data_IF_702058313534
#
_entry.id   IF_702058313534
#
_cell.length_a   1.000
_cell.length_b   1.000
_cell.length_c   1.000
_cell.angle_alpha   90.00
_cell.angle_beta   90.00
_cell.angle_gamma   90.00
#
_symmetry.space_group_name_H-M   'P 1'
#
loop_
_entity.id
_entity.type
_entity.pdbx_description
1 polymer ?
#
# COMPACT_ATOMS: atom_id res chain seq x y z
N UNK A 1 -5.97 -5.00 -26.16
CA UNK A 1 -6.05 -6.70 -25.66
C UNK A 1 -5.54 -7.67 -24.93
N UNK A 2 -4.15 -6.91 -24.55
CA UNK A 2 -3.82 -7.61 -23.44
C UNK A 2 -3.67 -7.62 -21.88
N UNK A 3 -5.07 -7.16 -21.88
CA UNK A 3 -5.27 -6.57 -20.15
C UNK A 3 -6.17 -7.43 -19.00
N UNK A 4 -6.94 -8.44 -19.66
CA UNK A 4 -7.68 -9.35 -19.16
C UNK A 4 -6.85 -9.83 -17.46
N UNK A 5 -6.19 -10.79 -17.79
CA UNK A 5 -6.06 -11.44 -16.79
C UNK A 5 -5.07 -10.75 -15.96
N UNK A 6 -3.99 -9.78 -16.35
CA UNK A 6 -3.41 -8.71 -15.16
C UNK A 6 -4.42 -7.67 -15.03
N UNK A 7 -5.62 -7.63 -15.23
CA UNK A 7 -6.65 -7.11 -14.65
C UNK A 7 -7.51 -7.80 -13.42
N UNK A 8 -7.47 -8.98 -13.59
CA UNK A 8 -7.42 -10.07 -12.70
C UNK A 8 -7.07 -10.14 -11.24
N UNK A 9 -5.66 -10.22 -11.48
CA UNK A 9 -4.79 -9.99 -10.06
C UNK A 9 -4.62 -8.31 -9.79
N UNK A 10 -4.75 -7.58 -10.81
CA UNK A 10 -5.06 -5.97 -10.20
C UNK A 10 -6.35 -5.61 -9.85
N UNK A 11 -7.55 -6.24 -9.99
CA UNK A 11 -8.64 -6.32 -9.68
C UNK A 11 -9.09 -6.28 -8.15
N UNK A 12 -8.47 -7.39 -7.46
CA UNK A 12 -8.39 -8.02 -5.87
C UNK A 12 -8.11 -6.36 -5.08
N UNK A 13 -7.41 -6.03 -5.86
CA UNK A 13 -6.45 -4.25 -5.55
C UNK A 13 -6.87 -3.21 -6.42
N UNK A 14 -7.77 -3.01 -7.28
CA UNK A 14 -7.97 -2.13 -8.11
C UNK A 14 -9.31 -2.10 -7.49
N UNK A 15 -10.40 -2.83 -7.08
CA UNK A 15 -11.74 -1.79 -5.97
C UNK A 15 -11.08 -0.95 -4.75
N UNK A 16 -9.67 -1.08 -4.43
CA UNK A 16 -9.43 0.44 -3.99
C UNK A 16 -9.40 1.09 -4.24
N UNK A 17 -8.71 0.98 -5.70
CA UNK A 17 -8.72 2.33 -6.37
C UNK A 17 -9.52 3.29 -7.34
N UNK A 18 -10.38 3.02 -7.44
CA UNK A 18 -11.72 4.04 -8.24
C UNK A 18 -11.29 5.24 -7.88
N UNK A 19 -10.88 5.99 -8.96
CA UNK A 19 -10.18 7.34 -9.05
C UNK A 19 -11.87 8.00 -8.96
N UNK A 20 -11.95 9.19 -8.03
CA UNK A 20 -13.00 9.66 -7.48
C UNK A 20 -13.14 10.80 -8.49
N UNK A 21 -14.28 11.09 -9.28
CA UNK A 21 -14.90 12.56 -9.75
C UNK A 21 -14.95 13.16 -8.16
N UNK A 22 -15.20 14.55 -8.65
CA UNK A 22 -15.04 15.08 -7.33
C UNK A 22 -16.30 15.52 -6.71
N UNK A 23 -17.47 15.18 -7.29
CA UNK A 23 -19.28 15.95 -7.45
C UNK A 23 -20.09 15.75 -6.55
N UNK A 24 -20.17 14.05 -5.58
CA UNK A 24 -21.15 13.80 -4.78
C UNK A 24 -20.37 13.71 -3.21
N UNK A 25 -20.23 14.71 -2.58
CA UNK A 25 -20.19 14.88 -1.48
C UNK A 25 -21.72 15.46 -0.32
N UNK A 26 -22.79 14.79 -0.56
CA UNK A 26 -23.24 15.04 0.21
C UNK A 26 -23.38 14.00 1.44
N UNK A 27 -22.47 14.46 2.38
CA UNK A 27 -22.00 13.89 3.40
C UNK A 27 -23.72 13.44 4.65
N UNK A 28 -23.46 12.07 4.28
CA UNK A 28 -24.31 10.87 5.56
C UNK A 28 -23.26 11.65 6.96
N UNK A 29 -23.77 11.73 7.92
CA UNK A 29 -22.27 12.53 9.16
C UNK A 29 -22.05 10.79 9.84
N UNK A 30 -21.14 10.81 9.46
CA UNK A 30 -20.27 9.32 9.69
C UNK A 30 -19.43 9.42 11.58
N UNK A 31 -20.05 9.00 12.19
CA UNK A 31 -19.45 8.84 13.31
C UNK A 31 -18.07 8.47 13.44
N UNK A 32 -17.07 9.32 13.91
CA UNK A 32 -15.66 8.56 13.49
C UNK A 32 -15.84 6.83 15.03
N UNK A 33 -15.31 5.56 14.29
CA UNK A 33 -14.60 4.90 15.16
C UNK A 33 -15.44 3.84 16.22
N UNK A 34 -16.89 3.81 15.39
CA UNK A 34 -18.13 2.83 15.66
C UNK A 34 -17.54 1.35 15.26
N UNK A 35 -17.47 0.38 16.54
CA UNK A 35 -16.96 -1.19 15.97
C UNK A 35 -18.45 -1.64 14.64
N UNK A 36 -19.48 -0.80 14.41
CA UNK A 36 -20.47 -0.85 13.52
C UNK A 36 -19.41 -0.54 12.33
N UNK A 37 -18.97 0.12 12.27
CA UNK A 37 -18.39 0.86 10.97
C UNK A 37 -17.48 -0.22 10.39
N UNK A 38 -16.79 -0.70 11.30
CA UNK A 38 -15.76 -1.48 11.42
C UNK A 38 -16.17 -2.99 10.76
N UNK A 39 -17.39 -3.70 11.08
CA UNK A 39 -18.11 -4.36 10.69
C UNK A 39 -18.70 -4.39 9.19
N UNK A 40 -19.35 -2.81 8.91
CA UNK A 40 -19.72 -2.65 7.51
C UNK A 40 -18.11 -3.31 6.60
N UNK A 41 -17.75 -2.19 6.70
CA UNK A 41 -16.12 -2.31 6.00
C UNK A 41 -16.02 -3.55 5.47
N UNK A 42 -15.55 -4.45 6.76
CA UNK A 42 -15.45 -6.09 6.60
C UNK A 42 -16.31 -6.96 5.36
N UNK A 43 -17.80 -6.59 5.62
CA UNK A 43 -18.66 -6.98 4.95
C UNK A 43 -18.42 -6.75 3.69
N UNK A 44 -18.59 -5.50 3.46
CA UNK A 44 -18.63 -4.52 2.22
C UNK A 44 -17.27 -5.16 1.33
N UNK A 45 -16.08 -5.12 1.83
CA UNK A 45 -15.08 -6.32 1.14
C UNK A 45 -15.16 -7.20 0.96
N UNK A 46 -15.90 -7.93 1.77
CA UNK A 46 -16.11 -9.53 2.01
C UNK A 46 -16.93 -9.69 0.54
N UNK A 47 -18.16 -8.70 0.36
CA UNK A 47 -19.38 -8.71 -0.68
C UNK A 47 -18.63 -8.24 -2.00
N UNK A 48 -17.96 -7.48 -1.55
CA UNK A 48 -16.97 -7.14 -3.57
C UNK A 48 -16.00 -8.44 -3.48
N UNK A 49 -15.07 -9.11 -2.74
CA UNK A 49 -14.55 -10.42 -3.29
C UNK A 49 -15.09 -11.02 -3.61
N UNK A 50 -16.79 -11.57 -2.80
CA UNK A 50 -17.44 -12.28 -3.16
C UNK A 50 -17.96 -12.12 -4.71
N UNK A 51 -18.46 -10.73 -5.24
CA UNK A 51 -19.08 -10.47 -6.66
C UNK A 51 -17.92 -10.86 -7.55
N UNK A 52 -16.64 -10.62 -6.88
CA UNK A 52 -15.54 -10.73 -7.95
C UNK A 52 -15.20 -11.74 -8.15
N UNK A 53 -15.46 -13.25 -7.30
CA UNK A 53 -15.37 -14.24 -7.65
C UNK A 53 -16.69 -15.23 -8.43
N UNK A 54 -17.58 -14.84 -7.91
CA UNK A 54 -19.02 -15.41 -8.27
C UNK A 54 -19.20 -14.59 -10.24
N UNK A 55 -18.89 -13.60 -10.36
CA UNK A 55 -19.27 -12.70 -11.61
C UNK A 55 -18.11 -12.56 -12.99
N UNK A 56 -16.76 -12.26 -12.18
CA UNK A 56 -15.43 -12.63 -12.52
C UNK A 56 -14.72 -13.67 -12.99
N UNK A 57 -14.43 -14.15 -11.78
CA UNK A 57 -13.61 -15.56 -12.06
C UNK A 57 -14.40 -16.65 -12.27
N UNK A 58 -14.87 -16.90 -11.88
CA UNK A 58 -15.96 -18.53 -12.23
C UNK A 58 -16.89 -18.57 -13.44
N UNK A 59 -17.34 -17.56 -14.27
CA UNK A 59 -17.60 -17.56 -15.07
C UNK A 59 -16.85 -17.60 -16.66
N UNK A 60 -15.48 -17.26 -16.21
CA UNK A 60 -14.51 -17.33 -17.17
C UNK A 60 -13.49 -18.86 -16.71
N UNK A 61 -13.46 -18.73 -15.35
CA UNK A 61 -11.88 -19.87 -15.10
C UNK A 61 -12.83 -21.39 -14.71
N UNK A 62 -13.99 -21.05 -14.43
CA UNK A 62 -14.69 -22.63 -14.28
C UNK A 62 -13.83 -22.59 -13.01
N UNK A 63 -13.04 -21.92 -12.29
CA UNK A 63 -12.61 -22.73 -10.85
C UNK A 63 -12.75 -23.44 -9.68
N UNK A 64 -12.10 -23.77 -8.89
CA UNK A 64 -12.63 -23.95 -7.60
C UNK A 64 -12.87 -23.22 -6.52
N UNK A 65 -14.07 -23.01 -6.62
CA UNK A 65 -14.51 -22.01 -5.32
C UNK A 65 -14.83 -22.65 -4.20
N UNK A 66 -14.33 -23.38 -3.55
CA UNK A 66 -14.38 -23.99 -2.46
C UNK A 66 -12.64 -23.50 -2.34
N UNK A 67 -11.85 -24.09 -3.01
CA UNK A 67 -10.36 -24.11 -2.72
C UNK A 67 -10.40 -22.33 -2.39
N UNK A 68 -10.55 -21.92 -3.59
CA UNK A 68 -10.64 -19.97 -3.34
C UNK A 68 -10.85 -19.63 -1.89
N UNK A 69 -12.00 -19.85 -1.65
CA UNK A 69 -12.35 -19.06 -0.46
C UNK A 69 -11.61 -19.48 0.77
N UNK A 70 -11.60 -21.06 0.71
CA UNK A 70 -10.42 -21.83 1.89
C UNK A 70 -9.24 -20.71 1.79
N UNK A 71 -8.69 -20.68 0.95
CA UNK A 71 -7.40 -20.06 0.62
C UNK A 71 -7.32 -18.73 1.09
N UNK A 72 -8.38 -18.15 0.79
CA UNK A 72 -8.58 -16.67 1.05
C UNK A 72 -8.58 -16.92 2.94
N UNK A 73 -9.59 -17.49 3.24
CA UNK A 73 -9.88 -17.51 4.95
C UNK A 73 -7.76 -17.59 5.75
N UNK A 74 -7.81 -18.92 4.76
CA UNK A 74 -5.99 -19.53 5.63
C UNK A 74 -5.46 -18.68 5.97
N UNK A 75 -4.90 -17.93 4.62
CA UNK A 75 -4.12 -16.32 4.16
C UNK A 75 -4.34 -15.14 4.55
N UNK A 76 -5.65 -14.60 4.75
CA UNK A 76 -6.33 -13.73 5.62
C UNK A 76 -6.06 -13.71 7.01
N UNK A 77 -5.65 -14.92 7.58
CA UNK A 77 -5.61 -15.16 9.23
C UNK A 77 -4.53 -15.49 9.24
N UNK A 78 -3.31 -15.05 9.07
CA UNK A 78 -1.75 -14.98 8.79
C UNK A 78 -1.12 -15.99 8.02
N UNK A 79 -1.77 -17.59 7.92
CA UNK A 79 -1.14 -18.36 7.57
C UNK A 79 -0.13 -17.75 6.12
N UNK A 80 1.33 -18.21 6.80
CA UNK A 80 2.66 -18.16 5.70
C UNK A 80 2.60 -18.38 4.28
N UNK A 81 2.34 -19.99 4.66
CA UNK A 81 1.89 -20.89 3.05
C UNK A 81 1.14 -21.33 3.03
N UNK A 82 0.24 -21.85 1.65
CA UNK A 82 -1.07 -22.66 0.98
C UNK A 82 0.09 -23.79 0.14
N UNK A 83 -0.34 -25.20 0.65
CA UNK A 83 0.60 -26.15 0.07
C UNK A 83 -0.97 -27.12 -0.86
N UNK A 84 -0.65 -26.82 -2.15
CA UNK A 84 -1.43 -27.50 -3.22
C UNK A 84 -0.51 -28.48 -3.84
N UNK A 85 -1.01 -29.35 -4.35
CA UNK A 85 -0.71 -30.68 -5.56
C UNK A 85 0.83 -30.48 -5.59
N UNK A 86 1.69 -30.59 -4.18
CA UNK A 86 2.88 -30.97 -3.94
C UNK A 86 3.61 -29.15 -4.28
N UNK A 87 3.08 -28.05 -4.74
CA UNK A 87 3.37 -26.85 -4.77
C UNK A 87 3.45 -25.77 -3.26
N UNK A 88 4.30 -25.27 -2.72
CA UNK A 88 4.02 -24.41 -1.48
C UNK A 88 3.98 -23.11 -2.29
N UNK A 89 2.70 -22.48 -2.16
CA UNK A 89 2.30 -20.99 -2.18
C UNK A 89 2.74 -19.81 -0.94
N UNK A 90 3.41 -19.15 -1.41
CA UNK A 90 4.25 -17.94 -0.46
C UNK A 90 3.89 -16.07 -1.24
N UNK A 91 3.91 -15.67 -0.13
CA UNK A 91 4.03 -14.07 -0.79
C UNK A 91 5.49 -14.00 -1.56
N UNK A 92 6.99 -14.54 -1.11
CA UNK A 92 7.46 -14.23 -2.00
C UNK A 92 7.20 -14.90 -3.56
N UNK A 93 7.06 -16.35 -4.02
CA UNK A 93 6.72 -16.74 -4.91
C UNK A 93 5.50 -16.55 -5.63
N UNK A 94 4.48 -15.56 -4.82
CA UNK A 94 3.08 -15.69 -5.56
C UNK A 94 3.10 -15.19 -7.18
N UNK A 95 4.10 -13.78 -7.53
CA UNK A 95 4.33 -13.51 -8.56
C UNK A 95 4.50 -14.78 -9.62
N UNK A 96 5.66 -15.54 -9.06
CA UNK A 96 6.45 -16.14 -9.90
C UNK A 96 5.05 -17.46 -10.46
N UNK A 97 4.63 -17.94 -9.75
CA UNK A 97 4.06 -18.89 -9.78
C UNK A 97 2.42 -18.77 -10.57
N UNK A 98 1.93 -17.32 -10.32
CA UNK A 98 1.01 -16.33 -10.71
C UNK A 98 1.44 -16.29 -12.60
N UNK A 99 2.73 -15.96 -12.90
CA UNK A 99 3.21 -15.71 -14.13
C UNK A 99 3.16 -17.43 -14.80
N UNK A 100 3.01 -18.59 -14.25
CA UNK A 100 3.31 -20.07 -14.69
C UNK A 100 2.06 -20.53 -15.27
N UNK A 101 0.74 -20.05 -13.81
CA UNK A 101 0.12 -20.75 -13.91
C UNK A 101 -1.57 -20.11 -14.27
N UNK A 102 -1.63 -18.80 -14.14
CA UNK A 102 -2.31 -17.82 -14.02
C UNK A 102 -2.24 -16.57 -15.42
N UNK A 103 -0.81 -17.00 -16.11
CA UNK A 103 -0.20 -16.38 -17.27
C UNK A 103 -0.73 -16.14 -18.95
N UNK A 104 -0.33 -15.38 -19.59
CA UNK A 104 -1.08 -14.98 -20.87
C UNK A 104 -1.21 -16.55 -21.46
N UNK A 105 -0.69 -17.55 -21.34
CA UNK A 105 -1.06 -19.17 -22.11
C UNK A 105 -2.78 -19.42 -21.80
N UNK A 106 -3.07 -19.26 -19.84
CA UNK A 106 -3.99 -19.22 -19.66
C UNK A 106 -4.94 -18.16 -20.24
N UNK A 107 -4.73 -17.16 -20.18
CA UNK A 107 -5.71 -15.95 -20.92
C UNK A 107 -5.84 -16.44 -22.38
N UNK A 108 -5.27 -16.74 -23.23
CA UNK A 108 -6.05 -17.39 -24.58
C UNK A 108 -6.56 -18.61 -24.37
N UNK A 109 -6.42 -19.15 -23.74
CA UNK A 109 -7.34 -20.82 -23.26
C UNK A 109 -8.87 -20.26 -22.83
N UNK A 110 -9.17 -19.03 -22.09
CA UNK A 110 -10.29 -18.57 -21.69
C UNK A 110 -10.57 -17.65 -22.37
N UNK A 111 -9.89 -17.17 -23.35
CA UNK A 111 -10.58 -16.53 -24.66
C UNK A 111 -11.19 -16.82 -25.41
N UNK A 112 -10.53 -18.36 -25.83
CA UNK A 112 -11.16 -19.70 -26.87
C UNK A 112 -12.47 -20.06 -26.04
N UNK A 113 -12.35 -20.28 -24.47
CA UNK A 113 -13.54 -21.02 -24.15
C UNK A 113 -14.76 -19.80 -24.04
N UNK A 114 -14.25 -18.66 -24.14
CA UNK A 114 -15.58 -17.60 -23.60
C UNK A 114 -16.02 -17.57 -25.39
N UNK A 115 -15.25 -18.27 -26.33
CA UNK A 115 -16.04 -17.94 -27.93
C UNK A 115 -16.48 -19.51 -28.23
N UNK A 116 -16.27 -20.18 -27.58
CA UNK A 116 -17.02 -21.58 -27.69
C UNK A 116 -18.22 -21.51 -27.54
N UNK A 117 -19.43 -21.27 -28.39
CA UNK A 117 -21.18 -21.58 -27.66
C UNK A 117 -21.69 -23.61 -27.36
N UNK A 118 -20.22 -24.13 -27.71
CA UNK A 118 -20.96 -25.34 -27.19
C UNK A 118 -20.60 -25.69 -26.03
N UNK A 119 -19.66 -24.93 -24.82
CA UNK A 119 -18.96 -25.37 -23.43
C UNK A 119 -18.20 -25.79 -23.75
N UNK A 120 -17.81 -26.65 -24.61
CA UNK A 120 -17.22 -27.88 -24.47
C UNK A 120 -15.16 -27.42 -24.18
N UNK A 121 -14.96 -26.15 -24.44
CA UNK A 121 -13.45 -25.71 -24.25
C UNK A 121 -13.03 -26.22 -23.08
N UNK A 122 -12.24 -26.28 -22.01
CA UNK A 122 -11.60 -26.39 -21.22
C UNK A 122 -10.68 -25.79 -21.38
N UNK A 123 -10.67 -24.69 -19.93
CA UNK A 123 -9.59 -23.76 -19.51
C UNK A 123 -8.28 -24.09 -19.19
N UNK A 124 -8.52 -25.27 -18.06
CA UNK A 124 -7.05 -25.43 -17.54
C UNK A 124 -6.80 -27.13 -18.21
N UNK A 125 -5.80 -28.19 -18.02
CA UNK A 125 -5.34 -29.08 -18.86
C UNK A 125 -5.92 -30.07 -18.27
N UNK A 126 -5.58 -30.54 -17.02
CA UNK A 126 -6.08 -31.06 -15.91
C UNK A 126 -7.04 -30.43 -14.54
N UNK A 127 -7.29 -31.17 -13.10
CA UNK A 127 -7.74 -31.29 -12.30
C UNK A 127 -6.40 -30.61 -11.35
N UNK A 128 -5.41 -30.98 -11.44
CA UNK A 128 -4.25 -30.37 -10.48
C UNK A 128 -3.75 -28.97 -10.99
N UNK A 129 -3.79 -29.03 -12.12
CA UNK A 129 -4.18 -27.41 -13.19
C UNK A 129 -4.77 -26.19 -12.50
N UNK A 130 -6.22 -26.74 -12.22
CA UNK A 130 -7.04 -26.12 -11.63
C UNK A 130 -6.86 -25.98 -10.31
N UNK A 131 -6.75 -26.80 -9.31
CA UNK A 131 -6.28 -26.20 -8.42
C UNK A 131 -5.52 -25.33 -8.01
N UNK A 132 -4.08 -25.45 -8.41
CA UNK A 132 -3.16 -24.47 -8.37
C UNK A 132 -3.18 -23.20 -8.71
N UNK A 133 -4.28 -22.84 -9.93
CA UNK A 133 -4.67 -22.01 -10.01
C UNK A 133 -5.25 -21.42 -9.21
N UNK A 134 -6.81 -21.89 -8.98
CA UNK A 134 -8.12 -21.60 -7.42
C UNK A 134 -7.19 -21.19 -6.18
N UNK A 135 -6.15 -22.01 -5.81
CA UNK A 135 -5.71 -21.45 -4.44
C UNK A 135 -4.52 -20.69 -4.91
N UNK A 136 -3.69 -19.96 -6.01
CA UNK A 136 -2.92 -19.04 -6.12
C UNK A 136 -3.82 -18.12 -6.57
N UNK A 137 -5.21 -17.93 -6.66
CA UNK A 137 -6.60 -16.94 -6.75
C UNK A 137 -6.56 -16.57 -4.74
N UNK A 138 -6.49 -17.40 -4.13
CA UNK A 138 -7.30 -17.41 -3.03
C UNK A 138 -6.13 -16.72 -2.42
N UNK A 139 -5.08 -17.52 -2.37
CA UNK A 139 -3.86 -17.38 -1.72
C UNK A 139 -3.13 -15.33 -2.22
N UNK A 140 -3.57 -14.75 -3.38
CA UNK A 140 -3.29 -13.36 -3.38
C UNK A 140 -3.95 -12.57 -3.03
N UNK A 141 -5.46 -12.88 -2.68
CA UNK A 141 -6.42 -12.03 -2.23
C UNK A 141 -6.42 -12.45 -0.92
N UNK A 142 -6.22 -13.57 0.21
CA UNK A 142 -5.89 -13.25 1.43
C UNK A 142 -4.82 -12.88 1.86
N UNK A 143 -3.45 -12.72 1.39
CA UNK A 143 -2.09 -12.22 1.58
C UNK A 143 -2.46 -10.42 1.29
N UNK A 144 -3.35 -10.45 0.42
CA UNK A 144 -3.48 -8.96 0.45
C UNK A 144 -4.56 -8.68 1.22
N UNK A 145 -5.43 -9.21 2.23
CA UNK A 145 -5.74 -8.80 2.51
C UNK A 145 -5.43 -8.54 4.39
N UNK A 146 -4.48 -9.29 4.34
CA UNK A 146 -3.31 -9.34 5.40
C UNK A 146 -2.59 -8.22 5.94
N UNK A 147 -2.71 -7.44 4.42
CA UNK A 147 -1.27 -6.42 4.42
C UNK A 147 -2.32 -4.91 4.46
N UNK A 148 -3.25 -5.19 3.95
CA UNK A 148 -3.87 -4.12 3.86
C UNK A 148 -4.21 -2.77 4.44
N UNK A 149 -4.02 -3.35 6.32
CA UNK A 149 -3.83 -2.03 7.10
C UNK A 149 -4.76 -1.63 7.26
N UNK A 150 -6.21 -1.74 6.94
CA UNK A 150 -7.32 -1.48 7.76
C UNK A 150 -8.09 -2.30 8.72
N UNK A 151 -8.89 -2.29 9.56
CA UNK A 151 -9.29 -2.35 10.96
C UNK A 151 -10.55 -3.60 10.33
N UNK A 152 -9.95 -4.55 9.48
CA UNK A 152 -11.02 -5.66 9.15
C UNK A 152 -11.22 -6.93 9.90
N UNK A 153 -12.46 -7.29 10.47
CA UNK A 153 -12.84 -8.83 10.44
C UNK A 153 -12.75 -10.22 9.68
N UNK A 154 -11.56 -10.56 9.55
CA UNK A 154 -11.39 -11.57 8.14
C UNK A 154 -12.76 -12.59 8.41
N UNK A 155 -13.36 -12.79 9.95
CA UNK A 155 -14.70 -14.13 9.38
C UNK A 155 -16.24 -13.25 9.14
N UNK A 156 -15.85 -11.66 9.20
CA UNK A 156 -17.18 -11.08 8.63
C UNK A 156 -16.69 -10.86 7.10
N UNK A 157 -15.89 -10.90 6.94
CA UNK A 157 -15.59 -10.74 5.16
C UNK A 157 -16.01 -12.57 4.36
N UNK A 158 -15.61 -13.34 5.11
CA UNK A 158 -15.66 -14.71 5.04
C UNK A 158 -17.38 -14.84 4.93
N UNK A 159 -17.56 -14.22 5.74
CA UNK A 159 -19.60 -14.75 5.72
C UNK A 159 -19.97 -13.90 4.85
N UNK A 160 -19.72 -12.43 4.38
CA UNK A 160 -20.10 -11.93 3.23
C UNK A 160 -19.77 -12.32 1.78
N UNK A 161 -18.64 -12.83 1.58
CA UNK A 161 -18.49 -13.88 0.38
C UNK A 161 -19.37 -14.83 0.41
N UNK A 162 -19.81 -15.66 1.41
CA UNK A 162 -20.67 -16.65 1.67
C UNK A 162 -22.36 -16.37 1.16
N UNK A 163 -22.60 -15.01 1.92
CA UNK A 163 -23.77 -14.30 1.49
C UNK A 163 -23.74 -14.09 0.13
N UNK A 164 -23.17 -13.51 -0.66
CA UNK A 164 -22.88 -13.32 -1.80
C UNK A 164 -22.88 -14.64 -3.22
N UNK A 165 -22.21 -16.15 -2.47
CA UNK A 165 -22.40 -17.20 -2.84
C UNK A 165 -23.92 -17.58 -3.33
N UNK A 166 -24.83 -17.59 -2.08
CA UNK A 166 -25.90 -17.72 -1.87
C UNK A 166 -26.90 -16.71 -2.54
N UNK A 167 -26.52 -15.85 -2.93
CA UNK A 167 -27.34 -14.57 -3.60
C UNK A 167 -28.42 -13.84 -2.22
N UNK A 168 -27.90 -13.61 -1.18
CA UNK A 168 -28.35 -13.26 -0.04
C UNK A 168 -27.18 -11.94 0.21
N UNK A 169 -26.62 -11.28 -0.30
CA UNK A 169 -25.86 -9.68 -0.36
C UNK A 169 -26.85 -8.73 0.23
N UNK A 170 -26.32 -8.09 1.00
CA UNK A 170 -27.17 -7.49 2.48
C UNK A 170 -26.92 -6.02 1.82
N UNK A 171 -26.15 -5.76 1.07
CA UNK A 171 -25.87 -3.82 0.64
C UNK A 171 -25.86 -3.98 -0.71
N UNK A 172 -26.70 -3.13 -1.42
CA UNK A 172 -26.49 -2.79 -2.68
C UNK A 172 -24.95 -2.48 -3.22
N UNK A 173 -25.08 -2.11 -4.58
CA UNK A 173 -23.79 -2.18 -5.01
C UNK A 173 -23.45 -0.39 -5.00
N UNK A 174 -24.40 0.00 -5.08
CA UNK A 174 -24.49 1.38 -4.52
C UNK A 174 -24.41 2.24 -3.27
N UNK A 175 -24.77 1.76 -2.41
CA UNK A 175 -24.50 1.50 -0.78
C UNK A 175 -23.46 1.10 -0.55
N UNK A 176 -22.68 0.06 -1.06
CA UNK A 176 -21.21 -0.31 -0.38
C UNK A 176 -20.42 0.63 -1.78
N UNK A 177 -20.72 1.08 -2.40
CA UNK A 177 -20.07 2.20 -3.37
C UNK A 177 -19.43 3.67 -2.37
N UNK A 178 -21.02 4.28 -1.96
CA UNK A 178 -20.83 5.44 -1.27
C UNK A 178 -20.36 5.23 -0.01
N UNK A 179 -20.34 4.06 0.64
CA UNK A 179 -19.99 3.71 2.03
C UNK A 179 -18.20 4.06 1.85
N UNK A 180 -17.67 3.12 0.71
CA UNK A 180 -16.04 3.05 0.40
C UNK A 180 -15.87 4.38 -0.22
N UNK A 181 -16.08 5.17 -0.85
CA UNK A 181 -15.96 6.71 -0.77
C UNK A 181 -16.02 7.95 0.42
N UNK A 182 -16.93 7.08 1.06
CA UNK A 182 -17.01 7.77 2.46
C UNK A 182 -15.87 7.50 3.27
N UNK A 183 -15.69 6.38 3.22
CA UNK A 183 -14.58 5.80 4.79
C UNK A 183 -12.99 5.98 4.02
N UNK A 184 -12.85 6.17 2.55
CA UNK A 184 -11.43 6.38 2.03
C UNK A 184 -11.12 8.24 1.87
N UNK A 185 -12.34 8.98 1.46
CA UNK A 185 -12.30 10.47 1.77
C UNK A 185 -12.58 11.69 2.59
N UNK A 186 -13.22 10.73 3.89
CA UNK A 186 -13.50 11.38 5.04
C UNK A 186 -12.68 10.62 6.39
N UNK A 187 -13.31 9.14 6.85
CA UNK A 187 -12.82 8.52 7.65
C UNK A 187 -11.39 8.77 7.67
N UNK A 188 -10.77 8.35 7.18
CA UNK A 188 -9.15 7.84 6.95
C UNK A 188 -8.69 8.90 6.85
N UNK A 189 -8.72 10.19 6.11
CA UNK A 189 -8.02 11.61 6.38
C UNK A 189 -8.82 11.57 7.92
N UNK A 190 -9.46 12.10 8.40
CA UNK A 190 -9.42 12.55 9.57
C UNK A 190 -8.67 11.88 10.63
N UNK A 191 -8.89 10.28 10.43
CA UNK A 191 -7.91 9.58 11.32
C UNK A 191 -6.76 9.61 11.53
N UNK A 192 -6.04 9.88 10.03
CA UNK A 192 -4.44 10.40 10.07
C UNK A 192 -4.13 11.83 10.18
N UNK A 193 -4.92 12.61 10.13
CA UNK A 193 -5.11 14.04 10.51
C UNK A 193 -4.85 13.47 12.57
N UNK A 194 -5.83 12.89 12.88
CA UNK A 194 -5.90 13.00 14.82
C UNK A 194 -4.53 11.94 14.80
N UNK A 195 -4.21 10.72 14.14
CA UNK A 195 -3.20 10.04 14.44
C UNK A 195 -1.72 10.97 14.42
N UNK A 196 -1.43 11.88 12.92
CA UNK A 196 -0.69 12.66 13.41
C UNK A 196 -0.13 13.72 14.19
N UNK A 197 -1.24 14.62 14.56
CA UNK A 197 -1.15 15.44 15.53
C UNK A 197 -0.81 14.44 17.33
N UNK A 198 -1.06 13.27 17.27
CA UNK A 198 -1.24 12.59 18.58
C UNK A 198 0.17 12.12 18.31
N UNK A 199 0.82 11.85 17.09
CA UNK A 199 2.57 10.96 17.27
C UNK A 199 3.43 12.77 17.25
N UNK A 200 3.06 13.90 16.47
CA UNK A 200 3.80 14.73 17.01
C UNK A 200 3.76 15.54 18.34
N UNK A 201 3.08 15.40 18.89
CA UNK A 201 2.70 15.89 20.63
C UNK A 201 3.32 14.57 20.84
N UNK A 202 3.67 13.49 20.96
CA UNK A 202 4.41 12.22 21.89
C UNK A 202 5.78 12.84 21.25
N UNK A 203 6.40 12.56 19.97
CA UNK A 203 7.79 12.90 19.52
C UNK A 203 8.43 14.45 20.27
N UNK A 204 7.93 15.65 20.07
CA UNK A 204 7.91 16.80 21.11
C UNK A 204 8.14 16.37 22.08
N UNK A 205 7.98 15.63 23.33
CA UNK A 205 7.73 15.17 24.32
C UNK A 205 9.69 14.58 24.32
N UNK A 206 10.07 13.79 23.86
CA UNK A 206 11.15 13.12 23.41
C UNK A 206 12.44 13.83 24.10
N UNK A 207 13.33 13.50 24.57
CA UNK A 207 14.87 14.24 25.12
C UNK A 207 15.26 14.81 24.14
N UNK A 208 15.83 15.88 23.89
CA UNK A 208 15.98 16.81 23.02
C UNK A 208 15.59 17.20 22.02
N UNK A 209 14.34 17.14 22.04
CA UNK A 209 13.46 17.30 21.09
C UNK A 209 13.07 19.01 21.02
N UNK A 210 13.58 19.63 19.84
CA UNK A 210 12.63 20.94 19.71
C UNK A 210 11.32 20.92 18.90
N UNK A 211 10.94 22.34 18.58
CA UNK A 211 9.66 22.78 17.76
C UNK A 211 9.22 23.85 17.20
N UNK A 212 9.71 23.98 16.16
CA UNK A 212 9.89 24.87 14.77
C UNK A 212 8.50 25.71 15.11
N UNK A 213 8.55 27.01 14.86
CA UNK A 213 6.66 27.81 14.40
C UNK A 213 6.10 27.09 13.48
N UNK A 214 6.54 26.36 12.59
CA UNK A 214 6.06 25.44 11.57
C UNK A 214 5.12 24.14 11.72
N UNK A 215 5.59 24.23 13.60
CA UNK A 215 5.07 22.61 14.07
C UNK A 215 6.11 21.59 13.81
N UNK A 216 7.16 21.55 12.78
CA UNK A 216 8.35 20.46 13.20
C UNK A 216 8.81 20.11 14.18
N UNK A 217 8.87 19.37 14.34
CA UNK A 217 9.74 18.74 15.70
C UNK A 217 10.51 17.58 15.40
N UNK A 218 11.82 18.24 15.84
CA UNK A 218 12.90 18.05 15.21
C UNK A 218 14.08 17.77 16.59
N UNK A 219 15.26 16.45 16.32
CA UNK A 219 16.16 15.96 17.04
C UNK A 219 17.52 16.64 16.61
N UNK A 220 18.73 17.52 16.78
CA UNK A 220 19.68 17.50 16.09
C UNK A 220 20.64 16.70 16.80
N UNK A 221 20.91 15.41 16.51
CA UNK A 221 22.24 14.75 16.97
C UNK A 221 23.72 14.90 16.51
N UNK A 222 23.87 15.96 15.64
CA UNK A 222 25.18 16.57 15.30
C UNK A 222 24.87 17.83 14.90
N UNK A 223 25.20 18.81 15.13
CA UNK A 223 24.71 20.09 14.75
C UNK A 223 25.84 20.06 13.45
N UNK A 224 27.21 19.11 12.66
CA UNK A 224 27.82 19.90 11.94
C UNK A 224 28.79 21.21 12.06
N UNK A 225 29.28 21.98 10.64
CA UNK A 225 29.62 22.75 10.22
C UNK A 225 28.87 24.12 10.35
N UNK A 226 28.50 25.18 11.08
CA UNK A 226 27.73 25.83 10.92
C UNK A 226 28.09 27.29 10.17
N UNK A 227 29.34 27.10 9.67
CA UNK A 227 29.97 27.99 8.21
C UNK A 227 29.33 27.70 7.13
N UNK A 228 29.12 26.62 7.31
CA UNK A 228 28.91 25.88 5.81
C UNK A 228 27.22 25.31 5.94
N UNK A 229 26.53 26.13 5.84
CA UNK A 229 25.14 25.87 5.99
C UNK A 229 23.76 26.50 5.32
N UNK A 230 22.75 25.82 5.08
CA UNK A 230 22.00 26.42 3.73
C UNK A 230 20.97 27.10 4.78
N UNK A 231 20.89 28.51 3.47
CA UNK A 231 20.52 29.60 4.58
C UNK A 231 19.16 30.21 3.32
N UNK A 232 19.20 30.12 1.86
CA UNK A 232 18.35 30.50 0.97
C UNK A 232 17.18 29.20 0.20
N UNK A 233 16.40 28.92 0.15
CA UNK A 233 15.05 27.84 -0.95
C UNK A 233 15.97 27.52 -1.76
N UNK A 234 17.38 28.36 -2.66
CA UNK A 234 17.39 27.91 -3.59
C UNK A 234 18.43 26.86 -3.39
N UNK A 235 19.48 26.96 -2.21
CA UNK A 235 20.35 26.92 -2.09
C UNK A 235 20.24 24.99 -1.92
N UNK A 236 21.28 23.94 -2.57
CA UNK A 236 21.30 22.89 -2.95
C UNK A 236 22.33 22.14 -1.50
N UNK A 237 21.59 20.75 -1.03
CA UNK A 237 22.35 20.18 -0.10
C UNK A 237 22.20 18.70 -0.94
N UNK A 238 23.21 17.74 -0.23
CA UNK A 238 23.71 16.89 -0.62
C UNK A 238 23.35 16.07 0.49
N UNK A 239 22.43 14.85 0.94
CA UNK A 239 22.47 14.32 1.91
C UNK A 239 21.90 12.75 1.66
N UNK A 240 22.54 11.52 3.21
CA UNK A 240 21.80 10.45 2.83
C UNK A 240 20.32 10.99 3.94
N UNK A 241 19.30 9.80 3.85
CA UNK A 241 18.41 9.84 4.51
C UNK A 241 18.02 8.78 4.66
N UNK A 242 16.62 8.54 5.77
CA UNK A 242 15.76 7.67 5.67
C UNK A 242 14.62 8.04 6.41
N UNK A 243 13.08 7.80 5.13
CA UNK A 243 12.22 8.66 5.32
C UNK A 243 10.92 7.57 5.68
N UNK A 244 10.20 7.94 6.92
CA UNK A 244 9.43 6.39 7.65
C UNK A 244 8.57 7.11 7.85
N UNK A 245 7.07 6.46 7.72
CA UNK A 245 6.00 6.40 8.17
C UNK A 245 6.00 6.81 9.96
N UNK A 246 4.73 6.98 10.43
CA UNK A 246 4.27 7.20 12.29
C UNK A 246 4.70 5.81 12.40
N UNK A 247 3.88 4.24 11.83
CA UNK A 247 3.87 3.34 11.89
C UNK A 247 5.52 2.57 11.85
N UNK A 248 6.67 3.30 11.66
CA UNK A 248 7.92 2.49 11.34
C UNK A 248 8.68 1.96 9.86
N UNK A 249 7.34 2.29 9.36
CA UNK A 249 7.27 1.67 7.54
C UNK A 249 8.34 2.54 6.82
N UNK A 250 9.61 2.12 6.48
CA UNK A 250 10.44 2.88 5.42
C UNK A 250 9.77 2.94 3.84
N UNK A 251 9.32 4.25 3.72
CA UNK A 251 8.60 4.57 1.84
C UNK A 251 9.81 4.83 1.29
N UNK A 252 10.93 5.48 1.60
CA UNK A 252 12.28 5.54 1.04
C UNK A 252 13.32 6.20 1.67
N UNK A 253 14.52 5.54 0.65
CA UNK A 253 15.88 5.83 1.50
C UNK A 253 16.84 5.86 0.24
N UNK A 254 18.05 6.70 0.67
CA UNK A 254 18.83 6.68 -0.33
C UNK A 254 20.12 5.64 0.61
N UNK A 255 20.11 5.41 1.77
CA UNK A 255 20.61 4.35 2.74
C UNK A 255 20.94 3.03 2.32
N UNK A 256 21.91 2.31 1.58
CA UNK A 256 21.42 1.07 1.29
C UNK A 256 20.79 -0.03 2.23
N UNK A 257 21.21 0.26 3.71
CA UNK A 257 20.75 -1.38 4.64
C UNK A 257 18.76 -0.47 4.77
N UNK A 258 18.91 0.76 4.74
CA UNK A 258 17.43 0.82 5.18
C UNK A 258 16.46 1.19 4.00
N UNK A 259 17.09 0.46 2.77
CA UNK A 259 16.28 0.92 1.56
C UNK A 259 14.97 -0.56 1.64
N UNK A 260 14.08 -0.07 0.99
CA UNK A 260 13.40 -1.35 1.22
C UNK A 260 13.16 -2.29 -0.07
N UNK A 261 13.48 -3.70 0.72
CA UNK A 261 13.85 -4.88 -0.34
C UNK A 261 13.85 -5.36 -1.78
N UNK A 262 12.53 -4.94 -1.70
CA UNK A 262 11.80 -4.52 -3.34
C UNK A 262 12.81 -3.85 -4.16
N UNK A 263 13.26 -2.43 -3.78
CA UNK A 263 14.17 -1.56 -4.14
C UNK A 263 15.40 -1.75 -4.48
N UNK A 264 16.31 -2.54 -3.20
CA UNK A 264 17.37 -3.17 -3.23
C UNK A 264 17.19 -4.26 -4.89
N UNK A 265 16.55 -4.93 -4.70
CA UNK A 265 16.13 -5.89 -6.05
C UNK A 265 16.48 -5.10 -7.26
N UNK A 266 15.36 -4.18 -7.19
CA UNK A 266 15.67 -3.33 -8.60
C UNK A 266 16.99 -2.85 -8.96
N UNK A 267 17.35 -2.52 -7.45
CA UNK A 267 18.67 -1.84 -8.11
C UNK A 267 20.05 -2.64 -8.25
N UNK A 268 19.91 -3.80 -7.62
CA UNK A 268 20.67 -5.37 -8.55
C UNK A 268 20.62 -5.42 -9.55
N UNK A 269 19.52 -5.97 -10.08
CA UNK A 269 18.88 -6.21 -11.13
C UNK A 269 19.25 -4.49 -12.49
N UNK A 270 19.13 -3.79 -12.13
CA UNK A 270 18.95 -2.07 -12.98
C UNK A 270 20.42 -1.83 -12.77
N UNK A 271 20.91 -1.56 -11.83
CA UNK A 271 22.22 -0.79 -11.61
C UNK A 271 23.02 -1.57 -10.33
N UNK A 272 23.56 -2.73 -10.89
CA UNK A 272 24.48 -3.77 -10.12
C UNK A 272 25.98 -2.76 -9.19
N UNK A 273 26.58 -1.92 -10.06
CA UNK A 273 27.56 -0.92 -9.66
C UNK A 273 27.11 -0.46 -8.47
N UNK A 274 25.95 0.12 -8.86
CA UNK A 274 25.10 0.79 -6.84
C UNK A 274 24.53 0.33 -6.31
N UNK A 275 24.60 -0.97 -6.34
CA UNK A 275 24.13 -1.66 -4.85
C UNK A 275 24.57 -2.27 -3.88
N UNK A 276 24.06 -2.11 -3.00
CA UNK A 276 25.41 -2.61 -1.54
C UNK A 276 26.26 -1.27 -1.53
N UNK A 277 25.48 -0.14 -1.66
CA UNK A 277 26.35 1.00 -1.10
C UNK A 277 25.23 2.54 -0.88
N UNK A 278 25.31 3.33 0.04
CA UNK A 278 24.68 4.47 -0.23
C UNK A 278 24.62 5.45 -1.09
N UNK A 279 23.97 6.10 -1.67
CA UNK A 279 23.90 6.48 -3.22
C UNK A 279 23.49 7.90 -2.75
N UNK A 280 24.41 8.81 -1.93
CA UNK A 280 23.75 10.41 -1.63
C UNK A 280 23.77 10.94 -2.48
N UNK A 281 21.96 12.12 -2.40
CA UNK A 281 21.50 12.58 -3.61
C UNK A 281 21.08 14.21 -2.93
N UNK A 282 21.52 14.88 -4.08
CA UNK A 282 21.54 16.02 -4.19
C UNK A 282 20.22 17.03 -4.64
N UNK A 283 19.76 17.63 -4.04
CA UNK A 283 18.44 18.75 -3.69
C UNK A 283 18.40 19.95 -3.84
N UNK A 284 17.53 21.00 -4.83
CA UNK A 284 17.17 21.83 -4.52
C UNK A 284 16.85 22.26 -3.64
N UNK A 285 16.82 23.40 -2.19
CA UNK A 285 15.53 23.38 -1.18
C UNK A 285 14.37 23.84 -1.86
N UNK A 286 14.11 24.31 -2.70
CA UNK A 286 13.03 24.58 -3.69
C UNK A 286 12.35 23.60 -4.75
N UNK A 287 13.16 22.11 -4.49
CA UNK A 287 12.43 21.37 -4.82
C UNK A 287 11.75 19.99 -4.33
N UNK A 288 11.83 20.34 -3.09
CA UNK A 288 11.50 19.45 -1.76
C UNK A 288 10.27 20.05 -1.12
N UNK A 289 9.82 18.90 -0.19
CA UNK A 289 8.66 19.54 0.93
C UNK A 289 9.51 20.47 1.44
N UNK A 290 8.21 21.66 2.45
CA UNK A 290 8.22 22.37 2.95
C UNK A 290 9.38 22.21 4.29
N UNK A 291 8.94 20.81 5.25
CA UNK A 291 9.22 20.19 5.97
C UNK A 291 10.92 20.46 5.74
N UNK A 292 11.73 19.90 4.81
CA UNK A 292 12.67 19.89 4.20
C UNK A 292 13.27 21.06 4.40
N UNK A 293 13.13 21.88 3.06
CA UNK A 293 13.40 23.44 3.06
C UNK A 293 13.57 23.83 4.29
N UNK A 294 12.93 23.81 5.07
CA UNK A 294 13.00 24.47 6.94
C UNK A 294 13.87 23.78 7.87
N UNK A 295 13.59 22.37 7.74
CA UNK A 295 14.59 21.32 8.27
C UNK A 295 16.34 20.96 8.04
N UNK A 296 16.62 21.43 6.50
CA UNK A 296 18.28 21.04 6.14
C UNK A 296 18.72 22.78 6.83
N UNK A 297 17.76 23.66 7.27
CA UNK A 297 18.60 25.18 7.55
C UNK A 297 18.66 24.84 8.98
N UNK A 298 18.53 23.72 9.61
CA UNK A 298 18.51 23.80 11.05
C UNK A 298 20.24 23.25 11.67
N UNK A 299 20.59 22.48 10.49
CA UNK A 299 21.88 22.21 10.54
C UNK A 299 23.18 22.36 9.60
N UNK A 300 24.33 22.10 10.09
CA UNK A 300 25.42 22.57 8.86
C UNK A 300 26.06 21.03 8.35
N UNK A 301 26.99 21.48 7.32
CA UNK A 301 27.48 20.08 7.03
C UNK A 301 27.99 19.61 7.39
N UNK A 302 28.21 18.35 7.52
CA UNK A 302 28.36 17.25 7.99
C UNK A 302 26.97 16.68 9.45
N UNK A 303 26.41 17.36 9.38
CA UNK A 303 25.21 17.68 10.46
C UNK A 303 24.12 16.52 10.34
N UNK A 304 23.75 15.95 11.79
CA UNK A 304 22.86 14.99 11.56
C UNK A 304 21.35 14.83 12.64
N UNK A 305 20.16 15.17 11.66
CA UNK A 305 19.07 15.46 12.22
C UNK A 305 17.96 14.77 11.81
N UNK A 306 17.35 14.19 13.17
CA UNK A 306 15.89 13.70 12.76
C UNK A 306 14.53 14.36 12.81
N UNK A 307 13.84 14.90 11.59
CA UNK A 307 12.59 15.70 11.54
C UNK A 307 11.45 14.81 11.60
N UNK A 308 10.68 14.98 12.51
CA UNK A 308 8.69 14.32 12.25
C UNK A 308 7.85 15.76 11.66
N UNK A 309 7.52 15.78 10.81
CA UNK A 309 7.14 16.94 9.66
C UNK A 309 5.70 16.64 9.77
N UNK A 310 4.89 17.40 10.17
CA UNK A 310 3.52 17.39 9.78
C UNK A 310 3.25 17.39 8.49
N UNK A 311 1.95 16.83 7.86
CA UNK A 311 1.37 16.46 6.87
C UNK A 311 1.36 17.89 5.53
N UNK A 312 0.93 19.06 6.23
CA UNK A 312 1.03 20.28 5.89
C UNK A 312 2.20 20.72 5.25
N UNK A 313 3.64 20.44 6.08
CA UNK A 313 4.95 20.76 5.48
C UNK A 313 5.44 19.79 4.46
N UNK A 314 4.85 18.10 4.08
CA UNK A 314 5.15 17.36 3.18
C UNK A 314 4.14 16.97 2.15
N UNK A 315 3.05 15.65 2.16
CA UNK A 315 2.06 15.83 1.19
C UNK A 315 0.89 16.19 1.36
N UNK A 316 0.31 16.33 2.54
CA UNK A 316 -1.04 17.18 2.40
C UNK A 316 -1.79 16.39 2.39
N UNK A 317 -3.39 16.61 2.15
CA UNK A 317 -4.51 16.04 2.69
C UNK A 317 -4.63 14.80 1.68
N UNK A 318 -3.48 14.99 0.17
CA UNK A 318 -3.33 13.50 -0.67
C UNK A 318 -2.67 12.83 -0.59
N UNK A 319 -1.83 12.39 0.53
CA UNK A 319 -0.60 12.10 0.61
C UNK A 319 -0.16 11.49 -1.10
N UNK A 320 0.69 10.12 -1.19
CA UNK A 320 1.41 9.87 -2.43
C UNK A 320 0.93 8.79 -2.82
N UNK A 321 -0.54 8.49 -2.11
CA UNK A 321 -0.79 7.22 -2.61
C UNK A 321 -0.69 5.97 -1.74
N UNK A 322 0.34 4.60 -2.21
CA UNK A 322 0.69 3.67 -1.48
C UNK A 322 1.43 3.54 0.00
N UNK A 323 1.87 4.23 -0.10
CA UNK A 323 2.77 4.49 1.00
C UNK A 323 2.86 5.53 1.83
N UNK A 324 2.30 7.00 1.48
CA UNK A 324 1.95 7.98 2.27
C UNK A 324 0.51 8.54 2.08
N UNK A 325 -0.38 8.12 3.01
CA UNK A 325 -1.77 8.03 3.25
C UNK A 325 -2.06 9.72 3.34
N UNK A 326 -3.02 9.75 3.08
CA UNK A 326 -3.85 11.70 3.36
C UNK A 326 -3.48 12.00 4.71
N UNK A 327 -3.11 13.16 4.61
CA UNK A 327 -2.71 13.64 5.97
C UNK A 327 -1.83 13.20 7.01
N UNK A 328 -0.62 11.92 6.43
CA UNK A 328 0.31 11.27 6.84
C UNK A 328 1.28 12.36 7.65
N UNK A 329 2.01 12.33 8.89
CA UNK A 329 2.74 12.98 9.45
C UNK A 329 4.34 11.78 9.07
N UNK A 330 5.20 12.67 8.77
CA UNK A 330 6.60 11.79 7.91
C UNK A 330 7.75 11.99 9.21
N UNK A 331 8.52 11.16 9.65
CA UNK A 331 9.97 11.08 10.05
C UNK A 331 10.87 10.81 9.09
N UNK A 332 12.32 11.84 8.72
CA UNK A 332 13.07 11.97 8.13
C UNK A 332 14.36 11.87 9.19
N UNK A 333 15.40 10.77 8.97
CA UNK A 333 16.72 10.52 9.67
C UNK A 333 17.55 11.46 8.67
N UNK A 334 17.94 12.24 8.75
CA UNK A 334 18.65 12.80 7.44
C UNK A 334 20.16 13.57 8.10
N UNK A 335 21.26 13.40 7.22
CA UNK A 335 22.58 13.22 7.12
C UNK A 335 23.35 14.39 6.18
N UNK A 336 23.30 15.66 6.61
CA UNK A 336 23.55 17.06 5.93
C UNK A 336 25.20 16.96 5.44
N UNK A 337 25.51 16.03 3.93
CA UNK A 337 26.73 15.72 3.49
C UNK A 337 27.79 17.16 2.84
N UNK A 338 26.70 17.54 2.11
CA UNK A 338 27.24 19.13 1.07
C UNK A 338 26.57 20.00 1.39
N UNK A 339 26.15 21.62 1.30
CA UNK A 339 25.83 22.54 0.96
C UNK A 339 26.68 23.13 -0.49
N UNK A 340 25.90 23.57 -1.56
CA UNK A 340 26.65 24.23 -2.87
C UNK A 340 27.82 23.86 -3.17
N UNK A 341 27.88 22.67 -2.80
CA UNK A 341 29.16 21.93 -3.90
C UNK A 341 30.24 21.97 -2.37
N UNK A 342 30.38 22.34 -1.33
CA UNK A 342 31.07 22.81 -0.36
C UNK A 342 31.12 21.61 0.88
#
# INVERSE_FOLDING_TARGET
MKKVLSSIFACAIAVMAMSCSSDYLQASKVTKGKKSEMDSLSYILGQNIGNTIANGIMPQLKADYDLIVKTIEETALGKESVKVEGIVITKENINELGQQYLGPELNDKVMAAMQDSTGATEVFADAKEKKIASALLGANIGFSLSEIGLPVKTNTIMAAIEDVRNDEGKIDQYEAMNFMQNYYNVVIPEQNRKDSKEWLAAMAKKKGAKVTESGIVYIIEKAGDESIKAINDEDKVKVLYTGKTADGKVFDSNRWNDMPKQRQEMMKAYRPDEAGKDNPIEFGLNQVIKGWTEGMKLIGKGGKITLWIPSDLAYGERGTGQDIGPNAALRFDVELLEVNGK
#
